data_IF_347971293035
#
_entry.id   IF_347971293035
#
_cell.length_a   1.000
_cell.length_b   1.000
_cell.length_c   1.000
_cell.angle_alpha   90.00
_cell.angle_beta   90.00
_cell.angle_gamma   90.00
#
_symmetry.space_group_name_H-M   'P 1'
#
loop_
_entity.id
_entity.type
_entity.pdbx_description
1 polymer ?
#
# COMPACT_ATOMS: atom_id res chain seq x y z
N UNK A 1 -11.14 -13.84 -3.38
CA UNK A 1 -11.58 -12.03 -3.80
C UNK A 1 -11.51 -11.77 -2.41
N UNK A 2 -10.58 -10.94 -2.13
CA UNK A 2 -11.04 -9.68 -0.93
C UNK A 2 -12.18 -8.60 -1.19
N UNK A 3 -12.91 -8.49 0.29
CA UNK A 3 -14.29 -7.97 -0.11
C UNK A 3 -13.55 -6.58 0.43
N UNK A 4 -14.00 -5.52 -0.24
CA UNK A 4 -13.72 -4.31 0.20
C UNK A 4 -13.80 -3.88 1.72
N UNK A 5 -13.28 -3.12 2.24
CA UNK A 5 -13.12 -2.85 3.52
C UNK A 5 -13.29 -1.26 3.79
N UNK A 6 -14.50 -1.11 3.40
CA UNK A 6 -14.87 0.86 3.75
C UNK A 6 -15.11 0.87 5.44
N UNK A 7 -14.05 1.84 6.02
CA UNK A 7 -14.05 2.57 7.23
C UNK A 7 -13.96 4.01 7.08
N UNK A 8 -14.83 4.69 8.00
CA UNK A 8 -14.68 5.84 7.78
C UNK A 8 -13.19 6.24 8.76
N UNK A 9 -11.76 6.80 8.27
CA UNK A 9 -10.37 6.73 8.41
C UNK A 9 -10.15 7.68 9.58
N UNK A 10 -11.00 8.77 9.77
CA UNK A 10 -10.92 9.63 11.12
C UNK A 10 -11.71 8.79 12.73
N UNK A 11 -12.64 8.25 11.97
CA UNK A 11 -13.14 7.27 13.56
C UNK A 11 -11.90 6.35 13.62
N UNK A 12 -11.19 5.63 12.37
CA UNK A 12 -10.16 4.58 12.60
C UNK A 12 -8.88 4.92 13.47
N UNK A 13 -8.99 5.97 12.87
CA UNK A 13 -7.67 6.66 13.68
C UNK A 13 -7.69 7.44 14.69
N UNK A 14 -8.92 8.40 15.27
CA UNK A 14 -9.71 8.40 16.95
C UNK A 14 -9.46 7.27 17.99
N UNK A 15 -9.81 6.18 17.10
CA UNK A 15 -10.16 4.93 18.00
C UNK A 15 -9.06 3.88 17.73
N UNK A 16 -7.74 5.03 17.15
CA UNK A 16 -6.42 3.55 17.30
C UNK A 16 -6.80 2.58 16.57
N UNK A 17 -7.66 2.36 15.82
CA UNK A 17 -7.84 0.85 15.12
C UNK A 17 -6.59 -0.10 14.73
N UNK A 18 -6.43 -1.02 14.26
CA UNK A 18 -5.92 -1.97 13.61
C UNK A 18 -6.59 -3.05 12.67
N UNK A 19 -6.08 -2.99 11.15
CA UNK A 19 -6.58 -3.96 10.11
C UNK A 19 -5.53 -4.64 9.74
N UNK A 20 -5.28 -5.70 10.02
CA UNK A 20 -4.67 -6.62 9.60
C UNK A 20 -4.96 -7.90 8.86
N UNK A 21 -4.55 -8.21 7.75
CA UNK A 21 -4.90 -9.30 6.42
C UNK A 21 -3.67 -9.96 6.32
N UNK A 22 -3.51 -11.25 6.00
CA UNK A 22 -2.77 -11.99 5.51
C UNK A 22 -3.68 -12.91 4.05
N UNK A 23 -3.07 -12.77 3.10
CA UNK A 23 -3.57 -13.38 1.84
C UNK A 23 -3.19 -13.45 0.50
N UNK A 24 -3.02 -14.50 -0.33
CA UNK A 24 -2.40 -14.67 -1.76
C UNK A 24 -2.75 -12.92 -2.63
N UNK A 25 -1.65 -12.46 -3.39
CA UNK A 25 -2.19 -11.74 -4.32
C UNK A 25 -2.83 -11.81 -5.88
N UNK A 26 -3.10 -13.22 -5.64
CA UNK A 26 -4.57 -13.56 -6.32
C UNK A 26 -5.74 -12.92 -5.70
N UNK A 27 -6.24 -13.05 -4.40
CA UNK A 27 -7.36 -12.41 -3.59
C UNK A 27 -7.51 -11.33 -3.81
N UNK A 28 -6.30 -10.24 -4.44
CA UNK A 28 -6.44 -9.25 -4.34
C UNK A 28 -6.83 -8.23 -6.45
N UNK A 29 -8.08 -8.19 -6.57
CA UNK A 29 -8.24 -7.78 -8.07
C UNK A 29 -7.27 -6.81 -9.15
N UNK A 30 -6.29 -6.14 -8.70
CA UNK A 30 -5.68 -5.09 -9.20
C UNK A 30 -4.17 -5.64 -8.77
N UNK A 31 -3.64 -6.35 -7.75
CA UNK A 31 -2.30 -7.11 -7.71
C UNK A 31 -2.32 -8.46 -8.78
N UNK A 32 -3.54 -9.17 -8.57
CA UNK A 32 -3.67 -10.71 -9.59
C UNK A 32 -3.06 -9.70 -10.96
N UNK A 33 -3.43 -9.18 -11.92
CA UNK A 33 -2.83 -8.48 -12.30
C UNK A 33 -1.25 -8.05 -12.52
N UNK A 34 -0.28 -8.19 -11.76
CA UNK A 34 0.87 -7.72 -11.93
C UNK A 34 1.97 -9.12 -11.91
N UNK A 35 1.22 -9.94 -10.57
CA UNK A 35 1.88 -11.00 -9.82
C UNK A 35 1.52 -12.39 -10.39
N UNK A 36 2.32 -13.11 -10.64
CA UNK A 36 1.92 -14.75 -10.88
C UNK A 36 1.14 -15.45 -9.88
N UNK A 37 1.74 -15.34 -8.59
CA UNK A 37 1.69 -15.94 -7.34
C UNK A 37 2.36 -15.33 -6.18
N UNK A 38 2.21 -15.51 -4.75
CA UNK A 38 2.84 -15.40 -3.49
C UNK A 38 1.65 -14.55 -2.07
N UNK A 39 2.11 -14.19 -1.48
CA UNK A 39 1.39 -14.07 -0.25
C UNK A 39 1.63 -12.17 0.08
N UNK A 40 0.47 -11.56 0.32
CA UNK A 40 1.13 -10.50 1.10
C UNK A 40 0.53 -10.00 2.32
N UNK A 41 0.99 -9.63 3.38
CA UNK A 41 0.49 -9.48 4.85
C UNK A 41 0.39 -8.50 5.12
N UNK A 42 -0.83 -7.71 5.16
CA UNK A 42 -1.18 -6.08 4.77
C UNK A 42 -1.60 -5.85 6.14
N UNK A 43 -1.21 -4.73 6.90
CA UNK A 43 -1.23 -3.96 8.13
C UNK A 43 -1.69 -2.65 7.83
N UNK A 44 -2.83 -2.19 8.30
CA UNK A 44 -3.23 -0.57 8.72
C UNK A 44 -3.56 -0.55 9.69
N UNK A 45 -3.18 0.89 10.58
CA UNK A 45 -2.38 1.10 11.83
C UNK A 45 -3.18 2.93 11.83
N UNK A 46 -4.30 2.96 11.82
CA UNK A 46 -5.06 4.82 12.59
C UNK A 46 -3.96 4.30 13.26
N UNK A 47 -3.58 6.20 13.57
CA UNK A 47 -2.98 7.01 14.60
C UNK A 47 -3.16 8.13 14.58
N UNK A 48 -3.72 8.86 16.17
CA UNK A 48 -4.30 10.54 16.14
C UNK A 48 -3.07 10.75 16.80
N UNK A 49 -2.47 11.69 16.44
CA UNK A 49 -1.25 12.80 17.24
C UNK A 49 -2.19 13.97 18.20
N UNK A 50 -1.41 14.05 18.97
CA UNK A 50 -1.66 14.96 19.84
C UNK A 50 -2.06 16.51 19.82
N UNK A 51 -1.61 16.79 18.36
CA UNK A 51 -1.97 18.12 17.73
C UNK A 51 -3.27 17.81 17.08
N UNK A 52 -3.94 16.92 17.04
CA UNK A 52 -5.23 16.63 16.20
C UNK A 52 -4.82 16.65 15.18
N UNK A 53 -3.67 15.77 14.68
CA UNK A 53 -3.72 15.48 12.96
C UNK A 53 -3.81 13.93 13.36
N UNK A 54 -4.53 13.41 12.44
CA UNK A 54 -4.81 12.05 12.08
C UNK A 54 -3.40 11.22 10.61
N UNK A 55 -3.06 9.76 11.16
CA UNK A 55 -2.43 8.99 10.03
C UNK A 55 -2.70 7.90 10.72
N UNK A 56 -2.25 7.64 8.79
CA UNK A 56 -2.68 5.55 8.98
C UNK A 56 -1.50 5.45 8.51
N UNK A 57 -0.82 4.39 9.46
CA UNK A 57 0.27 3.81 9.12
C UNK A 57 0.07 2.21 8.58
N UNK A 58 0.62 1.98 7.41
CA UNK A 58 0.85 1.09 6.56
C UNK A 58 2.25 0.20 6.46
N UNK A 59 1.77 -1.21 7.01
CA UNK A 59 3.04 -2.28 6.49
C UNK A 59 2.38 -2.89 5.81
N UNK A 60 3.43 -3.55 4.97
CA UNK A 60 3.05 -4.27 3.85
C UNK A 60 4.28 -5.52 3.63
N UNK A 61 3.96 -6.43 3.67
CA UNK A 61 5.57 -7.43 3.67
C UNK A 61 4.78 -8.27 3.35
N UNK A 62 6.05 -9.06 2.19
CA UNK A 62 5.26 -10.49 1.79
C UNK A 62 6.58 -10.84 0.77
N UNK A 63 6.28 -11.92 0.01
CA UNK A 63 6.91 -12.71 -1.46
C UNK A 63 6.06 -13.05 -2.72
N UNK A 64 6.55 -11.87 -3.52
CA UNK A 64 5.72 -11.87 -4.75
C UNK A 64 6.09 -12.69 -5.68
N UNK A 65 5.82 -13.48 -6.64
CA UNK A 65 6.44 -13.72 -8.20
C UNK A 65 5.77 -13.07 -8.86
N UNK A 66 6.75 -12.41 -10.13
CA UNK A 66 6.58 -11.80 -10.97
C UNK A 66 6.86 -12.14 -12.37
N UNK A 67 6.13 -11.69 -13.58
CA UNK A 67 7.37 -12.51 -15.22
C UNK A 67 8.34 -10.71 -15.46
N UNK A 68 9.09 -11.76 -15.50
CA UNK A 68 10.20 -10.37 -15.96
C UNK A 68 9.87 -10.35 -17.37
N UNK A 69 9.87 -8.83 -17.72
CA UNK A 69 9.22 -8.37 -18.99
C UNK A 69 10.67 -8.49 -19.96
N UNK A 70 11.25 -9.18 -19.69
CA UNK A 70 12.97 -9.25 -20.82
C UNK A 70 13.51 -10.83 -20.74
N UNK A 71 13.36 -11.66 -19.91
CA UNK A 71 13.53 -13.13 -20.06
C UNK A 71 12.51 -13.78 -20.22
N UNK A 72 10.72 -13.77 -19.74
CA UNK A 72 9.77 -13.72 -19.26
C UNK A 72 9.79 -15.07 -18.33
N UNK A 73 10.77 -15.19 -17.57
CA UNK A 73 11.20 -16.01 -16.44
C UNK A 73 10.16 -15.63 -15.49
N UNK A 74 9.88 -16.27 -14.29
CA UNK A 74 9.47 -16.38 -13.18
C UNK A 74 10.65 -15.11 -12.01
N UNK A 75 10.40 -14.48 -12.01
CA UNK A 75 11.04 -13.13 -10.62
C UNK A 75 10.57 -13.68 -9.10
N UNK A 76 11.41 -13.37 -8.58
CA UNK A 76 10.63 -13.55 -7.35
C UNK A 76 11.21 -12.14 -6.98
N UNK A 77 10.12 -11.09 -6.02
CA UNK A 77 10.45 -9.91 -5.55
C UNK A 77 9.60 -9.52 -4.32
N UNK A 78 10.67 -9.55 -3.23
CA UNK A 78 10.14 -8.94 -2.16
C UNK A 78 9.73 -8.18 -1.75
N UNK A 79 8.22 -8.12 -1.47
CA UNK A 79 8.01 -6.39 -1.15
C UNK A 79 7.57 -6.14 0.21
N UNK A 80 8.27 -4.90 0.57
CA UNK A 80 8.24 -4.41 1.78
C UNK A 80 8.25 -2.88 1.68
N UNK A 81 7.00 -2.70 2.46
CA UNK A 81 6.56 -1.05 2.02
C UNK A 81 6.00 -0.75 3.61
N UNK A 82 6.76 0.22 4.39
CA UNK A 82 6.28 0.93 5.27
C UNK A 82 6.09 2.72 5.24
N UNK A 83 5.55 3.10 5.29
CA UNK A 83 4.37 4.29 5.34
C UNK A 83 3.72 4.50 6.14
N UNK A 84 3.39 6.01 6.16
CA UNK A 84 2.59 7.00 7.45
C UNK A 84 1.85 7.75 6.10
N UNK A 85 0.85 7.77 6.24
CA UNK A 85 0.09 8.59 5.25
C UNK A 85 -0.97 9.40 6.40
N UNK A 86 -0.55 10.46 5.89
CA UNK A 86 -1.42 11.65 7.23
C UNK A 86 -2.52 12.23 6.49
N UNK A 87 -3.31 12.27 7.04
CA UNK A 87 -5.24 12.54 6.20
C UNK A 87 -5.20 13.79 6.83
N UNK A 88 -5.61 14.57 5.35
CA UNK A 88 -5.52 15.61 4.93
C UNK A 88 -7.15 16.04 4.95
N UNK A 89 -7.75 17.11 5.80
CA UNK A 89 -9.44 17.69 5.49
C UNK A 89 -9.88 18.37 3.94
N UNK A 90 -8.83 18.85 3.43
CA UNK A 90 -8.61 19.67 2.07
C UNK A 90 -7.56 19.72 1.48
N UNK A 91 -7.89 19.96 0.45
CA UNK A 91 -6.53 20.81 -0.58
C UNK A 91 -5.59 20.54 0.06
N UNK A 92 -5.62 22.43 0.80
CA UNK A 92 -5.05 23.36 1.27
C UNK A 92 -4.45 23.24 2.16
N UNK A 93 -4.70 21.71 3.32
CA UNK A 93 -3.95 21.19 4.29
C UNK A 93 -3.31 19.71 3.54
N UNK A 94 -3.83 18.98 2.15
CA UNK A 94 -2.98 18.17 1.44
C UNK A 94 -1.61 19.09 1.49
N UNK A 95 -1.76 20.12 0.18
CA UNK A 95 -0.46 20.88 -0.19
C UNK A 95 0.84 20.95 1.19
N UNK A 96 -0.01 21.22 2.65
CA UNK A 96 0.44 21.66 3.47
C UNK A 96 1.35 20.91 3.85
N UNK A 97 0.44 19.15 4.54
CA UNK A 97 1.66 18.50 4.68
C UNK A 97 2.35 17.38 3.72
N UNK A 98 2.05 17.04 2.56
CA UNK A 98 2.82 17.10 1.64
C UNK A 98 4.35 18.22 1.16
N UNK A 99 4.28 19.43 1.69
CA UNK A 99 5.05 20.51 1.52
C UNK A 99 6.52 19.80 2.78
N UNK A 100 5.64 19.18 3.76
CA UNK A 100 6.76 18.58 5.22
C UNK A 100 7.65 17.52 4.33
N UNK A 101 8.94 17.23 4.59
CA UNK A 101 9.69 16.56 4.13
C UNK A 101 9.11 15.37 5.11
N UNK A 102 9.62 14.01 4.40
CA UNK A 102 9.13 12.54 4.59
C UNK A 102 7.60 12.63 5.71
N UNK A 103 6.72 13.43 5.09
CA UNK A 103 5.25 13.50 5.09
C UNK A 103 4.34 12.86 3.63
N UNK A 104 3.94 11.91 4.05
CA UNK A 104 3.17 12.04 2.81
C UNK A 104 1.88 12.34 3.26
N UNK A 105 0.82 12.54 2.56
CA UNK A 105 -0.26 13.25 3.08
C UNK A 105 -1.43 12.60 1.95
N UNK A 106 -2.68 12.12 2.50
CA UNK A 106 -3.67 11.51 1.44
C UNK A 106 -5.17 12.35 1.71
N UNK A 107 -5.91 12.90 0.42
CA UNK A 107 -7.18 13.73 0.57
C UNK A 107 -8.13 12.41 1.11
N UNK A 108 -8.60 12.29 2.19
CA UNK A 108 -9.67 11.39 2.41
C UNK A 108 -10.85 11.61 2.48
N UNK A 109 -11.97 11.05 2.20
CA UNK A 109 -13.54 11.54 1.94
C UNK A 109 -13.96 11.00 3.36
N UNK A 110 -15.28 11.11 3.32
CA UNK A 110 -16.25 9.96 3.98
C UNK A 110 -15.55 9.03 4.42
N UNK A 111 -15.45 7.91 3.60
CA UNK A 111 -15.25 6.46 3.53
C UNK A 111 -13.75 6.13 2.79
N UNK A 112 -12.93 5.38 3.09
CA UNK A 112 -12.20 4.68 2.98
C UNK A 112 -11.96 3.34 2.54
N UNK A 113 -11.30 2.67 1.29
CA UNK A 113 -11.21 1.26 1.57
C UNK A 113 -10.01 0.70 1.98
N UNK A 114 -9.58 0.22 2.83
CA UNK A 114 -8.21 -0.04 2.75
C UNK A 114 -7.83 -1.48 2.24
N UNK A 115 -8.37 -1.73 1.22
CA UNK A 115 -8.04 -3.14 0.36
C UNK A 115 -7.67 -1.94 -0.66
N UNK A 116 -8.64 -1.18 -1.12
CA UNK A 116 -7.97 -0.62 -2.19
C UNK A 116 -6.63 0.49 -2.09
N UNK A 117 -6.42 0.84 -0.43
CA UNK A 117 -5.37 1.70 -0.63
C UNK A 117 -3.99 0.68 -0.16
N UNK A 118 -4.11 -0.61 0.17
CA UNK A 118 -2.78 -1.13 0.40
C UNK A 118 -2.71 -1.65 -1.35
N UNK A 119 -3.98 -1.78 -2.56
CA UNK A 119 -3.37 -2.44 -3.41
C UNK A 119 -2.54 -1.04 -4.21
N UNK A 120 -2.86 0.27 -4.17
CA UNK A 120 -2.31 1.20 -4.75
C UNK A 120 -0.91 1.52 -3.92
N UNK A 121 -0.79 1.27 -2.48
CA UNK A 121 0.80 0.93 -1.94
C UNK A 121 1.25 0.49 -2.78
N UNK A 122 1.05 -0.90 -3.15
CA UNK A 122 2.17 -2.15 -3.83
C UNK A 122 1.82 -1.73 -5.21
N UNK A 123 1.35 -1.20 -5.90
CA UNK A 123 1.15 -0.48 -7.12
C UNK A 123 2.37 0.22 -7.19
N UNK A 124 2.25 1.36 -6.29
CA UNK A 124 3.36 2.55 -6.57
C UNK A 124 4.39 2.47 -5.99
N UNK A 125 4.78 0.79 -5.17
CA UNK A 125 5.64 0.74 -4.76
C UNK A 125 6.71 -0.48 -6.22
N UNK A 126 5.75 -0.28 -7.07
CA UNK A 126 6.46 -1.22 -7.87
C UNK A 126 7.60 -1.10 -8.57
N UNK A 127 8.21 -1.41 -9.38
CA UNK A 127 9.18 -1.14 -10.35
C UNK A 127 8.74 -0.78 -11.63
N UNK A 128 8.98 0.38 -12.11
CA UNK A 128 8.42 0.89 -13.68
C UNK A 128 8.21 -0.04 -14.45
N UNK A 129 9.56 -1.00 -14.44
CA UNK A 129 9.19 -2.62 -15.30
C UNK A 129 10.21 -3.77 -14.48
N UNK A 130 9.22 -4.25 -14.50
CA UNK A 130 9.47 -6.16 -14.01
C UNK A 130 10.83 -6.32 -14.64
N UNK A 131 11.94 -6.38 -14.55
CA UNK A 131 13.09 -6.87 -14.65
C UNK A 131 13.67 -8.00 -14.07
N UNK A 132 14.54 -8.78 -13.57
CA UNK A 132 15.43 -9.28 -13.00
C UNK A 132 16.40 -7.91 -12.93
N UNK A 133 17.70 -7.75 -11.89
CA UNK A 133 18.59 -7.27 -11.89
C UNK A 133 19.71 -7.56 -13.07
N UNK A 134 20.56 -6.16 -13.47
CA UNK A 134 21.29 -5.99 -14.60
C UNK A 134 22.29 -7.61 -14.03
N UNK A 135 22.63 -8.54 -14.83
CA UNK A 135 22.83 -9.64 -15.22
C UNK A 135 22.42 -10.79 -14.60
N UNK A 136 21.24 -10.62 -13.71
CA UNK A 136 20.93 -12.17 -13.12
C UNK A 136 19.82 -12.29 -14.47
N UNK A 137 19.09 -11.77 -15.16
CA UNK A 137 18.45 -12.09 -16.70
C UNK A 137 19.16 -12.93 -17.27
N UNK A 138 18.95 -14.15 -18.03
CA UNK A 138 19.85 -15.38 -18.65
C UNK A 138 20.10 -14.79 -20.31
N UNK A 139 19.33 -13.53 -20.71
CA UNK A 139 19.74 -12.95 -22.24
C UNK A 139 20.90 -12.57 -22.22
#
# INVERSE_FOLDING_TARGET
>A
MHQPVEVDPRRFCRDSQAWETQSEVSAFPRLAREFTQGALFCRVAGQADQRGGLSLRLAIRGEVEMTCQRCLGAMRHAVQIERALHLARNEAELERLDALPDSDAILVGETLNLVDLVEDEVLLSLPLAAMHAEGECPV
#
